data_IF_369407114789
#
_entry.id   IF_369407114789
#
_cell.length_a   1.000
_cell.length_b   1.000
_cell.length_c   1.000
_cell.angle_alpha   90.00
_cell.angle_beta   90.00
_cell.angle_gamma   90.00
#
_symmetry.space_group_name_H-M   'P 1'
#
loop_
_entity.id
_entity.type
_entity.pdbx_description
1 polymer ?
#
# COMPACT_ATOMS: atom_id res chain seq x y z
N UNK A 1 9.83 4.44 -4.73
CA UNK A 1 8.70 5.30 -3.40
C UNK A 1 8.42 6.42 -3.48
N UNK A 2 7.05 7.13 -3.53
CA UNK A 2 7.08 8.54 -3.71
C UNK A 2 7.25 9.83 -2.57
N UNK A 3 6.85 8.93 -1.08
CA UNK A 3 7.71 9.41 0.23
C UNK A 3 9.05 9.81 0.51
N UNK A 4 9.92 8.92 -0.82
CA UNK A 4 11.39 9.40 -0.68
C UNK A 4 11.75 10.65 -0.92
N UNK A 5 11.32 11.06 -2.23
CA UNK A 5 11.33 12.18 -3.14
C UNK A 5 10.57 13.51 -2.53
N UNK A 6 9.67 13.50 -1.49
CA UNK A 6 9.22 14.86 -1.56
C UNK A 6 10.01 15.50 -0.22
N UNK A 7 9.93 16.44 -0.12
CA UNK A 7 10.60 17.41 0.29
C UNK A 7 10.25 17.37 2.06
N UNK A 8 11.32 17.17 3.06
CA UNK A 8 11.15 16.95 4.25
C UNK A 8 10.02 17.39 5.23
N UNK A 9 10.21 18.83 4.63
CA UNK A 9 8.71 19.43 5.31
C UNK A 9 7.20 18.83 4.95
N UNK A 10 7.25 18.50 3.71
CA UNK A 10 6.00 17.75 3.62
C UNK A 10 6.04 16.39 3.77
N UNK A 11 7.02 16.06 3.85
CA UNK A 11 6.80 14.23 4.72
C UNK A 11 6.57 14.68 5.72
N UNK A 12 6.80 15.52 6.86
CA UNK A 12 6.32 16.08 8.37
C UNK A 12 4.73 16.33 8.63
N UNK A 13 4.59 16.76 7.51
CA UNK A 13 3.29 17.35 7.27
C UNK A 13 2.35 16.14 6.87
N UNK A 14 2.70 15.08 6.09
CA UNK A 14 2.04 14.13 5.61
C UNK A 14 2.14 13.02 7.20
N UNK A 15 3.06 13.05 7.38
CA UNK A 15 3.31 12.21 8.98
C UNK A 15 2.44 12.40 9.65
N UNK A 16 2.20 14.16 10.00
CA UNK A 16 1.09 14.25 11.30
C UNK A 16 -0.16 14.88 11.14
N UNK A 17 -0.62 14.77 9.45
CA UNK A 17 -2.07 15.12 9.01
C UNK A 17 -2.52 14.12 8.47
N UNK A 18 -1.77 13.00 7.92
CA UNK A 18 -2.46 11.73 7.58
C UNK A 18 -2.53 10.76 8.39
N UNK A 19 -3.73 11.53 9.48
CA UNK A 19 -4.51 10.60 10.47
C UNK A 19 -5.45 10.00 9.57
N UNK A 20 -4.73 8.58 9.32
CA UNK A 20 -6.23 7.50 8.66
C UNK A 20 -6.48 7.40 9.92
N UNK A 21 -8.11 7.44 9.81
CA UNK A 21 -8.83 7.18 11.40
C UNK A 21 -9.01 5.68 11.08
N UNK A 22 -8.31 4.67 11.31
CA UNK A 22 -8.19 3.47 11.43
C UNK A 22 -9.69 2.58 11.74
N UNK A 23 -10.48 3.71 12.41
CA UNK A 23 -11.93 2.82 12.32
C UNK A 23 -12.86 2.96 11.37
N UNK A 24 -12.08 3.92 10.38
CA UNK A 24 -12.92 4.09 9.33
C UNK A 24 -12.30 3.47 8.44
N UNK A 25 -11.18 2.31 8.45
CA UNK A 25 -10.58 1.79 7.47
C UNK A 25 -11.13 0.47 7.22
N UNK A 26 -12.11 -0.18 6.01
CA UNK A 26 -12.28 -1.30 5.97
C UNK A 26 -11.64 -2.30 4.53
N UNK A 27 -11.23 -3.38 5.29
CA UNK A 27 -10.66 -3.78 4.24
C UNK A 27 -11.76 -5.01 3.51
N UNK A 28 -11.82 -4.49 1.90
CA UNK A 28 -12.72 -5.01 0.99
C UNK A 28 -12.49 -6.62 0.71
N UNK A 29 -11.15 -6.94 0.48
CA UNK A 29 -11.04 -7.92 -0.23
C UNK A 29 -9.48 -8.07 -0.08
N UNK A 30 -8.99 -9.15 0.12
CA UNK A 30 -7.66 -10.09 0.45
C UNK A 30 -7.11 -10.58 -0.90
N UNK A 31 -5.78 -10.21 -1.53
CA UNK A 31 -5.31 -11.03 -2.68
C UNK A 31 -4.17 -11.50 -2.44
N UNK A 32 -3.80 -12.80 -2.94
CA UNK A 32 -3.15 -13.88 -2.52
C UNK A 32 -2.12 -13.29 -3.89
N UNK A 33 -0.44 -13.06 -3.81
CA UNK A 33 -0.03 -12.63 -4.53
C UNK A 33 1.31 -13.69 -5.16
N UNK A 34 1.87 -13.72 -6.40
CA UNK A 34 3.19 -14.34 -6.35
C UNK A 34 4.46 -13.57 -6.45
N UNK A 35 5.15 -13.58 -5.79
CA UNK A 35 6.54 -12.72 -5.57
C UNK A 35 7.74 -12.92 -5.58
N UNK A 36 8.32 -13.81 -7.18
CA UNK A 36 9.56 -14.22 -7.41
C UNK A 36 10.75 -13.75 -7.08
N UNK A 37 10.62 -12.16 -6.81
CA UNK A 37 11.93 -11.25 -7.05
C UNK A 37 11.64 -10.76 -5.51
N UNK A 38 12.65 -10.24 -4.81
CA UNK A 38 12.54 -9.23 -4.06
C UNK A 38 11.72 -8.33 -4.24
N UNK A 39 11.09 -7.28 -3.66
CA UNK A 39 10.45 -6.18 -3.91
C UNK A 39 11.34 -5.08 -3.57
N UNK A 40 11.50 -4.01 -4.56
CA UNK A 40 12.17 -3.09 -4.28
C UNK A 40 11.59 -1.90 -4.99
N UNK A 41 10.58 -1.46 -5.61
CA UNK A 41 10.24 -0.10 -6.12
C UNK A 41 8.24 -0.49 -5.87
N UNK A 42 7.40 0.48 -6.38
CA UNK A 42 6.08 0.80 -7.02
C UNK A 42 5.82 -0.05 -8.71
N UNK A 43 6.55 -0.53 -9.17
CA UNK A 43 6.56 -0.65 -9.93
C UNK A 43 6.46 -2.42 -9.70
N UNK A 44 7.35 -2.65 -9.22
CA UNK A 44 7.37 -4.54 -8.89
C UNK A 44 6.10 -5.05 -7.97
N UNK A 45 5.40 -4.16 -7.51
CA UNK A 45 4.38 -4.30 -7.37
C UNK A 45 2.93 -4.65 -7.99
N UNK A 46 3.43 -3.60 -8.69
CA UNK A 46 1.91 -3.23 -10.11
C UNK A 46 2.25 -4.54 -11.14
N UNK A 47 3.33 -4.95 -11.02
CA UNK A 47 3.70 -6.71 -11.91
C UNK A 47 3.28 -7.99 -10.72
N UNK A 48 2.83 -7.61 -9.46
CA UNK A 48 2.56 -8.77 -9.27
C UNK A 48 1.89 -9.68 -9.40
N UNK A 49 1.60 -10.54 -10.02
CA UNK A 49 0.49 -11.89 -10.39
C UNK A 49 -0.18 -12.30 -9.05
N UNK A 50 -1.76 -11.74 -9.52
CA UNK A 50 -2.79 -11.88 -8.61
C UNK A 50 -2.95 -13.34 -8.61
N UNK A 51 -2.76 -14.13 -7.32
CA UNK A 51 -2.79 -15.98 -7.67
C UNK A 51 -4.38 -16.02 -7.59
N UNK A 52 -5.13 -15.31 -6.63
CA UNK A 52 -6.45 -15.59 -5.77
C UNK A 52 -7.05 -14.14 -5.31
N UNK A 53 -8.31 -13.90 -5.44
CA UNK A 53 -8.85 -12.38 -4.63
C UNK A 53 -10.23 -13.25 -4.10
N UNK A 54 -10.18 -12.82 -2.59
CA UNK A 54 -10.63 -13.08 -1.38
C UNK A 54 -11.51 -12.26 -0.98
N UNK A 55 -13.21 -11.73 -1.74
CA UNK A 55 -14.11 -10.87 -0.74
C UNK A 55 -13.77 -10.93 0.70
N UNK A 56 -13.37 -9.99 1.10
CA UNK A 56 -13.61 -10.09 2.78
C UNK A 56 -15.43 -9.38 3.28
N UNK A 57 -16.68 -10.79 4.16
CA UNK A 57 -17.53 -10.02 3.78
C UNK A 57 -17.49 -9.27 5.07
N UNK A 58 -17.87 -8.38 5.27
CA UNK A 58 -18.49 -7.58 6.25
C UNK A 58 -19.69 -7.92 6.78
#
# INVERSE_FOLDING_TARGET
>A
MIYQHLDQAVQKKLATELVIPYSQVFFDQVRAISTPEPVRSGEDVEKWQTLSVRKLVS
#
